data_IF_806542446979
#
_entry.id   IF_806542446979
#
_cell.length_a   1.000
_cell.length_b   1.000
_cell.length_c   1.000
_cell.angle_alpha   90.00
_cell.angle_beta   90.00
_cell.angle_gamma   90.00
#
_symmetry.space_group_name_H-M   'P 1'
#
loop_
_entity.id
_entity.type
_entity.pdbx_description
1 polymer ?
#
# COMPACT_ATOMS: atom_id res chain seq x y z
N UNK A 1 -23.07 -5.14 -1.71
CA UNK A 1 -21.88 -6.20 -2.22
C UNK A 1 -21.34 -5.85 -3.69
N UNK A 2 -20.33 -5.75 -3.67
CA UNK A 2 -19.33 -6.38 -5.10
C UNK A 2 -19.28 -7.22 -5.47
N UNK A 3 -19.91 -7.76 -6.96
CA UNK A 3 -19.66 -9.45 -7.19
C UNK A 3 -18.49 -9.23 -8.96
N UNK A 4 -17.79 -9.93 -8.19
CA UNK A 4 -17.03 -10.27 -9.65
C UNK A 4 -16.91 -11.37 -10.18
N UNK A 5 -17.78 -11.57 -11.42
CA UNK A 5 -17.55 -13.02 -11.56
C UNK A 5 -16.25 -13.37 -12.62
N UNK A 6 -16.07 -15.01 -12.66
CA UNK A 6 -14.71 -15.24 -13.30
C UNK A 6 -14.87 -16.66 -13.55
N UNK A 7 -14.59 -16.64 -15.23
CA UNK A 7 -14.96 -17.72 -15.81
C UNK A 7 -13.49 -18.82 -15.70
N UNK A 8 -12.87 -20.03 -16.28
CA UNK A 8 -12.01 -20.95 -15.97
C UNK A 8 -10.63 -19.89 -16.99
N UNK A 9 -11.32 -19.37 -17.91
CA UNK A 9 -10.50 -18.44 -18.77
C UNK A 9 -9.32 -16.95 -17.75
N UNK A 10 -10.76 -16.49 -17.14
CA UNK A 10 -10.12 -15.21 -16.33
C UNK A 10 -9.25 -15.93 -15.28
N UNK A 11 -10.08 -17.14 -14.77
CA UNK A 11 -8.99 -17.26 -13.68
C UNK A 11 -7.44 -18.29 -14.03
N UNK A 12 -7.59 -18.28 -15.54
CA UNK A 12 -6.15 -18.42 -15.53
C UNK A 12 -4.81 -17.77 -15.79
N UNK A 13 -5.76 -16.60 -16.29
CA UNK A 13 -5.28 -15.21 -16.40
C UNK A 13 -5.06 -14.22 -15.27
N UNK A 14 -5.21 -14.87 -14.06
CA UNK A 14 -4.71 -14.12 -13.01
C UNK A 14 -3.47 -13.53 -12.92
N UNK A 15 -2.97 -12.45 -12.32
CA UNK A 15 -1.92 -11.63 -12.07
C UNK A 15 -1.82 -11.00 -10.54
N UNK A 16 -0.46 -11.38 -9.94
CA UNK A 16 0.01 -10.29 -9.27
C UNK A 16 0.79 -9.29 -9.55
N UNK A 17 0.80 -8.32 -9.26
CA UNK A 17 1.35 -6.77 -9.85
C UNK A 17 1.68 -5.79 -8.69
N UNK A 18 2.20 -4.89 -8.72
CA UNK A 18 2.44 -3.75 -8.49
C UNK A 18 1.92 -2.49 -9.07
N UNK A 19 1.17 -1.74 -8.56
CA UNK A 19 0.76 -0.82 -9.20
C UNK A 19 1.99 0.71 -8.61
N UNK A 20 2.60 1.01 -9.33
CA UNK A 20 3.08 2.71 -8.57
C UNK A 20 1.94 3.86 -8.45
N UNK A 21 1.23 3.96 -9.55
CA UNK A 21 0.34 4.89 -9.19
C UNK A 21 -0.72 4.69 -8.65
N UNK A 22 -1.29 3.40 -8.26
CA UNK A 22 -2.02 3.36 -6.77
C UNK A 22 -1.54 3.91 -5.39
N UNK A 23 0.13 3.94 -5.85
CA UNK A 23 0.47 3.95 -4.48
C UNK A 23 1.11 5.38 -4.23
N UNK A 24 1.11 6.38 -5.46
CA UNK A 24 1.12 7.57 -5.29
C UNK A 24 -0.12 8.37 -4.75
N UNK A 25 -1.52 7.89 -5.52
CA UNK A 25 -2.75 7.87 -5.70
C UNK A 25 -3.34 7.93 -4.10
N UNK A 26 -2.30 6.83 -3.36
CA UNK A 26 -3.17 6.65 -2.13
C UNK A 26 -2.28 8.05 -1.33
N UNK A 27 -1.06 8.07 -1.51
CA UNK A 27 -0.22 8.79 -0.50
C UNK A 27 -0.61 10.62 -0.73
N UNK A 28 -1.14 10.89 -1.80
CA UNK A 28 -1.53 11.87 -2.50
C UNK A 28 -2.71 12.59 -1.62
N UNK A 29 -3.75 11.23 -1.80
CA UNK A 29 -4.96 11.45 -1.11
C UNK A 29 -4.83 11.96 0.64
N UNK A 30 -3.97 11.17 0.85
CA UNK A 30 -3.87 11.49 2.70
C UNK A 30 -3.20 13.04 2.48
N UNK A 31 -1.98 13.41 1.90
CA UNK A 31 -1.79 14.29 1.84
C UNK A 31 -2.71 15.80 1.77
N UNK A 32 -3.46 15.75 0.57
CA UNK A 32 -4.61 16.27 0.58
C UNK A 32 -5.82 16.40 1.59
N UNK A 33 -6.10 15.59 2.17
CA UNK A 33 -6.45 15.65 3.18
C UNK A 33 -6.22 15.82 4.86
N UNK A 34 -4.59 16.09 4.42
CA UNK A 34 -4.16 16.27 5.90
C UNK A 34 -4.04 15.20 6.76
N UNK A 35 -3.97 14.20 6.42
CA UNK A 35 -4.51 12.57 7.46
C UNK A 35 -2.98 11.68 7.90
N UNK A 36 -3.08 11.01 8.56
CA UNK A 36 -1.57 10.40 8.84
C UNK A 36 -1.92 8.94 7.84
N UNK A 37 -1.14 8.01 7.37
CA UNK A 37 -0.81 6.89 7.19
C UNK A 37 -1.11 6.27 8.53
N UNK A 38 -2.20 5.45 8.72
CA UNK A 38 -2.28 4.23 10.40
C UNK A 38 -0.92 3.83 10.61
N UNK A 39 -0.27 3.34 9.58
CA UNK A 39 0.94 2.42 9.60
C UNK A 39 2.31 3.52 9.77
N UNK A 40 2.15 3.70 8.34
CA UNK A 40 3.43 5.24 7.67
C UNK A 40 3.22 6.32 8.26
N UNK A 41 2.17 6.84 9.59
CA UNK A 41 2.19 8.22 9.72
C UNK A 41 1.72 9.12 8.62
N UNK A 42 2.60 10.56 9.26
CA UNK A 42 2.33 11.62 8.22
C UNK A 42 3.15 11.18 6.65
N UNK A 43 2.52 11.98 5.82
CA UNK A 43 3.03 12.02 4.09
C UNK A 43 3.87 12.86 4.30
N UNK A 44 4.28 13.51 5.15
CA UNK A 44 5.66 14.77 4.92
C UNK A 44 5.38 15.88 4.21
N UNK A 45 6.58 16.85 4.30
CA UNK A 45 6.31 17.79 3.62
C UNK A 45 6.65 18.17 2.37
N UNK A 46 7.53 16.64 1.72
CA UNK A 46 7.82 17.21 -0.02
C UNK A 46 6.02 16.75 -0.69
N UNK A 47 5.28 15.47 0.25
CA UNK A 47 4.16 15.21 -0.29
C UNK A 47 3.09 16.41 -0.51
N UNK A 48 3.34 17.63 0.65
CA UNK A 48 2.86 18.72 0.95
C UNK A 48 2.76 19.98 -0.09
N UNK A 49 3.86 20.02 -0.62
CA UNK A 49 4.91 21.30 -1.67
C UNK A 49 4.49 20.32 -2.99
N UNK A 50 4.23 19.23 -3.37
CA UNK A 50 3.82 18.74 -4.64
C UNK A 50 2.50 19.45 -4.74
N UNK A 51 1.73 19.39 -3.79
CA UNK A 51 0.12 19.74 -3.94
C UNK A 51 0.15 21.63 -4.45
N UNK A 52 1.33 22.45 -3.85
CA UNK A 52 1.69 23.54 -4.78
C UNK A 52 1.39 23.32 -6.06
N UNK A 53 1.91 22.46 -6.92
CA UNK A 53 1.67 21.84 -8.68
C UNK A 53 0.30 21.81 -8.97
N UNK A 54 -0.35 22.95 -10.17
CA UNK A 54 -1.45 22.87 -10.52
C UNK A 54 -2.31 21.70 -10.92
N UNK A 55 -1.19 20.50 -11.85
CA UNK A 55 -2.10 19.43 -12.05
C UNK A 55 -1.91 18.23 -10.97
N UNK A 56 -1.35 18.75 -10.01
CA UNK A 56 -1.16 17.66 -8.46
C UNK A 56 -2.23 18.15 -7.81
N UNK A 57 -2.84 19.14 -7.40
CA UNK A 57 -3.55 19.60 -6.91
C UNK A 57 -5.10 19.29 -8.01
N UNK A 58 -5.21 19.37 -9.11
CA UNK A 58 -6.61 18.91 -9.90
C UNK A 58 -6.78 17.20 -9.77
N UNK A 59 -5.72 16.35 -9.74
CA UNK A 59 -5.52 14.96 -8.89
C UNK A 59 -5.99 14.67 -7.87
N UNK A 60 -5.53 15.90 -7.19
CA UNK A 60 -6.14 15.14 -5.26
C UNK A 60 -7.62 16.15 -5.52
N UNK A 61 -7.93 17.20 -6.34
CA UNK A 61 -9.42 17.62 -5.80
C UNK A 61 -10.17 16.06 -6.47
N UNK A 62 -10.02 15.33 -7.63
CA UNK A 62 -10.29 14.78 -8.24
C UNK A 62 -10.68 13.28 -6.92
N UNK A 63 -9.59 13.02 -6.92
CA UNK A 63 -9.56 12.39 -5.03
C UNK A 63 -10.42 12.71 -4.33
N UNK A 64 -10.71 13.73 -3.62
CA UNK A 64 -12.04 14.29 -2.82
C UNK A 64 -10.59 13.76 -1.49
N UNK A 65 -11.66 14.31 -0.39
CA UNK A 65 -11.37 14.58 0.93
C UNK A 65 -11.63 13.72 1.86
N UNK A 66 -12.75 12.74 1.71
CA UNK A 66 -13.83 12.15 2.33
C UNK A 66 -12.76 10.84 2.50
N UNK A 67 -13.55 9.88 3.79
CA UNK A 67 -12.83 9.04 4.29
C UNK A 67 -13.06 7.56 2.74
N UNK A 68 -14.11 7.90 2.16
CA UNK A 68 -14.20 6.59 1.28
C UNK A 68 -13.07 6.97 0.13
N UNK A 69 -12.67 5.76 -0.33
CA UNK A 69 -12.07 5.51 -1.79
C UNK A 69 -12.90 5.63 -2.95
N UNK A 70 -13.65 7.00 -3.01
CA UNK A 70 -14.22 6.98 -4.13
C UNK A 70 -13.89 8.17 -5.49
N UNK A 71 -13.00 7.54 -6.46
CA UNK A 71 -12.74 8.59 -7.29
C UNK A 71 -12.49 7.62 -8.65
N UNK A 72 -12.22 7.97 -9.59
CA UNK A 72 -12.65 7.11 -10.61
C UNK A 72 -11.33 5.97 -11.25
N UNK A 73 -11.45 4.83 -11.63
CA UNK A 73 -10.84 4.14 -12.34
C UNK A 73 -9.30 4.26 -12.91
N UNK A 74 -9.51 5.36 -13.99
CA UNK A 74 -8.91 5.74 -14.69
C UNK A 74 -7.44 6.39 -13.80
N UNK A 75 -7.31 6.70 -12.86
CA UNK A 75 -6.57 7.60 -12.48
C UNK A 75 -5.96 6.33 -11.42
N UNK A 76 -6.30 5.11 -11.47
CA UNK A 76 -5.37 3.90 -11.44
C UNK A 76 -5.54 2.49 -12.32
N UNK A 77 -4.61 2.97 -13.33
CA UNK A 77 -4.61 2.04 -14.59
C UNK A 77 -3.85 0.69 -14.31
N UNK A 78 -5.06 -0.05 -14.70
CA UNK A 78 -3.96 -1.72 -14.81
C UNK A 78 -2.18 -1.88 -14.95
N UNK A 79 -1.60 -1.94 -14.23
CA UNK A 79 -0.48 -2.34 -14.04
C UNK A 79 -0.14 -3.71 -15.27
N UNK A 80 0.47 -3.17 -16.38
CA UNK A 80 0.89 -4.60 -17.16
C UNK A 80 2.23 -5.07 -17.54
N UNK A 81 2.60 -6.01 -17.43
CA UNK A 81 4.33 -6.90 -17.62
C UNK A 81 4.97 -6.05 -18.19
N UNK A 82 5.19 -4.89 -18.18
CA UNK A 82 6.43 -4.27 -18.81
C UNK A 82 7.08 -4.19 -18.02
N UNK A 83 8.88 -3.61 -18.05
CA UNK A 83 9.74 -2.80 -17.52
C UNK A 83 9.44 -1.98 -16.45
N UNK A 84 9.02 -0.84 -16.93
CA UNK A 84 8.61 0.45 -16.36
C UNK A 84 7.15 0.59 -16.39
N UNK A 85 6.76 0.20 -14.92
CA UNK A 85 5.18 -0.26 -14.70
C UNK A 85 4.92 1.33 -14.89
N UNK A 86 5.29 2.19 -14.13
CA UNK A 86 4.77 3.41 -13.45
C UNK A 86 4.82 4.43 -14.77
N UNK A 87 5.74 4.34 -16.17
CA UNK A 87 6.13 5.39 -17.41
C UNK A 87 4.43 4.83 -17.99
N UNK A 88 4.55 3.02 -18.25
CA UNK A 88 3.49 2.94 -18.84
C UNK A 88 1.98 3.36 -18.41
N UNK A 89 1.88 3.11 -16.36
CA UNK A 89 -0.07 3.59 -16.62
C UNK A 89 0.07 5.29 -16.82
N UNK A 90 1.38 5.92 -16.62
CA UNK A 90 1.18 7.48 -16.91
C UNK A 90 0.70 7.39 -18.47
N UNK A 91 1.00 6.49 -19.34
CA UNK A 91 1.07 6.89 -20.89
C UNK A 91 -0.48 6.19 -21.00
N UNK A 92 -0.85 5.58 -20.30
CA UNK A 92 -2.34 4.94 -20.67
C UNK A 92 -3.61 6.01 -19.79
N UNK A 93 -2.95 6.39 -18.41
CA UNK A 93 -3.84 7.27 -18.15
C UNK A 93 -4.06 8.48 -18.95
N UNK A 94 -2.74 9.26 -19.96
CA UNK A 94 -2.43 10.48 -20.40
C UNK A 94 -3.49 9.89 -21.71
N UNK A 95 -3.20 8.74 -22.29
CA UNK A 95 -4.32 8.17 -23.64
C UNK A 95 -5.53 7.66 -23.31
N UNK A 96 -6.07 8.06 -22.25
CA UNK A 96 -7.81 7.39 -21.73
C UNK A 96 -8.33 8.53 -22.90
N UNK A 97 -9.44 8.17 -23.36
CA UNK A 97 -10.42 8.48 -24.48
C UNK A 97 -11.39 9.56 -23.81
N UNK A 98 -12.35 10.15 -24.40
CA UNK A 98 -13.30 11.36 -23.88
C UNK A 98 -14.44 10.38 -22.84
N UNK A 99 -14.73 9.57 -24.07
CA UNK A 99 -15.99 8.96 -23.58
C UNK A 99 -15.70 7.87 -22.50
N UNK A 100 -14.34 7.11 -22.31
CA UNK A 100 -14.24 6.67 -20.91
C UNK A 100 -14.53 7.37 -19.96
N UNK A 101 -13.60 8.57 -19.89
CA UNK A 101 -13.53 9.52 -19.18
C UNK A 101 -14.98 9.94 -18.34
N UNK A 102 -16.02 10.40 -19.78
CA UNK A 102 -17.38 10.40 -19.72
C UNK A 102 -18.09 9.36 -18.67
N UNK A 103 -17.84 8.03 -19.27
CA UNK A 103 -18.29 6.85 -18.72
C UNK A 103 -18.75 6.70 -16.79
N UNK A 104 -17.14 7.21 -16.57
CA UNK A 104 -16.53 7.14 -15.07
C UNK A 104 -17.00 7.87 -14.55
N UNK A 105 -17.42 9.18 -14.95
CA UNK A 105 -17.72 10.18 -14.19
C UNK A 105 -19.35 10.60 -14.11
N UNK A 106 -20.18 9.70 -15.01
CA UNK A 106 -21.34 9.28 -14.75
C UNK A 106 -21.91 9.11 -13.82
N UNK A 107 -21.05 7.74 -12.94
CA UNK A 107 -21.48 7.40 -11.88
C UNK A 107 -21.15 8.15 -10.54
N UNK A 108 -20.40 9.40 -11.32
CA UNK A 108 -19.76 10.18 -9.89
C UNK A 108 -19.74 11.60 -9.95
N UNK A 109 -21.57 11.69 -10.27
CA UNK A 109 -21.71 13.28 -10.52
C UNK A 109 -20.79 14.60 -9.82
N UNK A 110 -20.70 13.94 -8.65
CA UNK A 110 -19.67 14.82 -7.77
C UNK A 110 -18.56 15.13 -8.26
N UNK A 111 -17.94 14.76 -8.64
CA UNK A 111 -16.55 14.80 -9.51
C UNK A 111 -16.48 15.39 -10.40
N UNK A 112 -17.67 15.62 -11.71
CA UNK A 112 -17.82 16.08 -13.10
C UNK A 112 -17.51 17.73 -12.79
N UNK A 113 -17.94 18.24 -11.75
CA UNK A 113 -17.24 19.83 -11.65
C UNK A 113 -15.67 19.74 -11.45
N UNK A 114 -14.86 18.76 -11.19
CA UNK A 114 -13.52 18.61 -10.76
C UNK A 114 -13.15 18.03 -11.84
N UNK A 115 -13.23 17.33 -12.48
CA UNK A 115 -12.50 16.53 -13.70
C UNK A 115 -13.29 17.34 -14.87
N UNK A 116 -12.93 17.72 -15.62
CA UNK A 116 -13.42 18.22 -16.76
C UNK A 116 -12.67 17.23 -18.88
N UNK A 117 -13.88 16.56 -18.76
CA UNK A 117 -13.73 15.61 -19.93
C UNK A 117 -12.31 16.09 -20.63
N UNK A 118 -12.32 17.56 -21.24
CA UNK A 118 -11.21 18.01 -22.30
C UNK A 118 -9.57 17.90 -21.02
N UNK A 119 -8.86 17.26 -21.99
CA UNK A 119 -7.43 17.08 -21.36
C UNK A 119 -7.13 16.70 -19.66
N UNK A 120 -8.27 16.39 -19.05
CA UNK A 120 -7.89 15.78 -17.93
C UNK A 120 -6.75 14.53 -17.78
N UNK A 121 -7.20 14.03 -18.62
CA UNK A 121 -6.27 12.95 -18.37
C UNK A 121 -4.65 13.09 -18.39
N UNK A 122 -4.39 14.00 -19.50
CA UNK A 122 -2.90 14.24 -19.50
C UNK A 122 -2.38 14.76 -18.65
N UNK A 123 -3.29 16.12 -17.80
CA UNK A 123 -3.11 16.47 -16.89
C UNK A 123 -2.78 16.09 -15.08
N UNK A 124 -3.86 14.75 -15.40
CA UNK A 124 -3.63 13.77 -14.02
C UNK A 124 -2.56 12.72 -14.21
N UNK A 125 -2.19 12.77 -15.50
CA UNK A 125 -0.96 12.22 -15.75
C UNK A 125 0.28 12.76 -15.58
N UNK A 126 0.12 14.14 -15.85
CA UNK A 126 1.41 14.91 -15.65
C UNK A 126 1.45 15.29 -14.21
N UNK A 127 0.62 15.64 -13.54
CA UNK A 127 0.60 15.70 -11.75
C UNK A 127 0.67 14.58 -11.37
N UNK A 128 0.11 13.29 -11.60
CA UNK A 128 0.71 12.10 -10.80
C UNK A 128 2.38 11.46 -10.92
N UNK A 129 3.25 11.86 -12.16
CA UNK A 129 4.21 11.68 -12.74
C UNK A 129 4.93 13.05 -11.66
N UNK A 130 4.55 14.02 -11.50
CA UNK A 130 5.12 15.54 -10.48
C UNK A 130 5.05 14.86 -9.05
N UNK A 131 3.46 14.31 -8.69
CA UNK A 131 3.73 13.94 -7.11
C UNK A 131 4.72 12.78 -6.78
N UNK A 132 4.63 12.08 -7.89
CA UNK A 132 5.93 10.23 -7.89
C UNK A 132 7.08 11.45 -7.58
N UNK A 133 7.74 11.95 -8.49
CA UNK A 133 9.14 12.39 -8.47
C UNK A 133 9.52 13.40 -7.44
N UNK A 134 8.68 13.96 -6.52
CA UNK A 134 8.70 14.76 -5.30
C UNK A 134 8.73 14.49 -4.41
N UNK A 135 7.57 13.22 -4.29
CA UNK A 135 7.24 12.86 -2.95
C UNK A 135 7.52 11.20 -2.61
N UNK A 136 7.63 10.87 -4.09
CA UNK A 136 8.03 8.95 -3.83
C UNK A 136 9.27 8.33 -4.12
N UNK A 137 9.87 9.18 -4.87
CA UNK A 137 11.25 8.69 -5.87
C UNK A 137 12.26 8.09 -5.20
N UNK A 138 12.72 9.36 -3.95
CA UNK A 138 13.83 8.46 -3.21
C UNK A 138 13.14 7.29 -2.28
N UNK A 139 12.53 7.45 -2.03
CA UNK A 139 11.73 6.09 -0.70
C UNK A 139 11.12 5.18 -1.70
N UNK A 140 11.27 5.39 -2.98
CA UNK A 140 10.15 4.36 -3.79
C UNK A 140 11.01 3.06 -3.72
N UNK A 141 12.66 3.08 -4.35
CA UNK A 141 13.46 1.90 -4.01
C UNK A 141 13.17 0.61 -2.90
N UNK A 142 13.03 1.64 -1.61
CA UNK A 142 12.37 0.20 -0.78
C UNK A 142 11.00 0.04 -0.32
N UNK A 143 9.98 1.12 -0.85
CA UNK A 143 8.85 0.67 -1.20
C UNK A 143 8.30 -0.15 -2.08
N UNK A 144 9.27 -0.50 -3.19
CA UNK A 144 8.64 -1.13 -4.50
C UNK A 144 9.27 -2.79 -3.94
N UNK A 145 9.68 -2.72 -2.94
CA UNK A 145 11.08 -4.31 -2.47
C UNK A 145 10.28 -4.63 -1.79
N UNK A 146 9.68 -3.89 -0.84
CA UNK A 146 8.10 -4.21 0.10
C UNK A 146 7.09 -4.91 -0.59
N UNK A 147 6.71 -4.39 -1.72
CA UNK A 147 5.39 -4.53 -2.38
C UNK A 147 5.75 -5.98 -3.05
N UNK A 148 7.20 -6.05 -3.88
CA UNK A 148 7.57 -6.89 -4.56
C UNK A 148 7.57 -8.22 -3.36
N UNK A 149 8.08 -8.07 -2.09
CA UNK A 149 8.14 -8.89 -0.85
C UNK A 149 6.75 -9.55 -1.26
N UNK A 150 5.52 -8.40 -0.73
CA UNK A 150 4.22 -9.03 -0.98
C UNK A 150 3.65 -9.81 -2.26
N UNK A 151 4.26 -9.47 -3.49
CA UNK A 151 4.03 -10.44 -4.37
C UNK A 151 4.50 -11.90 -4.52
N UNK A 152 5.75 -11.97 -4.06
CA UNK A 152 6.59 -12.93 -4.14
C UNK A 152 5.84 -14.15 -2.69
N UNK A 153 5.17 -13.20 -1.83
CA UNK A 153 4.85 -14.41 -1.08
C UNK A 153 3.29 -14.86 -1.29
N UNK A 154 2.15 -14.03 -2.11
CA UNK A 154 1.24 -14.20 -2.82
C UNK A 154 1.76 -15.04 -4.24
N UNK A 155 2.50 -15.33 -4.81
CA UNK A 155 2.92 -15.94 -6.06
C UNK A 155 3.13 -17.27 -5.39
N UNK A 156 3.94 -17.43 -3.71
CA UNK A 156 4.05 -19.08 -2.89
C UNK A 156 2.59 -19.73 -2.84
N UNK A 157 1.82 -18.89 -2.62
CA UNK A 157 0.61 -19.45 -1.87
C UNK A 157 -0.37 -19.69 -3.30
N UNK A 158 -0.15 -18.85 -4.31
CA UNK A 158 -0.59 -19.38 -5.64
C UNK A 158 -0.55 -21.08 -5.82
N UNK A 159 1.38 -20.89 -5.76
CA UNK A 159 1.76 -22.34 -6.08
C UNK A 159 1.56 -23.32 -5.14
N UNK A 160 1.35 -23.35 -4.14
CA UNK A 160 1.18 -23.96 -2.99
C UNK A 160 0.02 -24.68 -3.20
N UNK A 161 -1.18 -23.58 -3.11
CA UNK A 161 -2.81 -23.63 -2.18
C UNK A 161 -3.45 -23.06 -3.79
N UNK A 162 -3.30 -22.77 -5.13
CA UNK A 162 -3.84 -22.69 -5.96
C UNK A 162 -4.39 -21.22 -5.99
N UNK A 163 -5.02 -20.59 -6.85
CA UNK A 163 -5.70 -19.28 -7.26
C UNK A 163 -6.82 -19.35 -6.45
N UNK A 164 -7.62 -20.31 -5.94
CA UNK A 164 -8.62 -19.81 -5.38
C UNK A 164 -8.20 -20.05 -3.65
N UNK A 165 -6.99 -20.36 -3.63
CA UNK A 165 -6.64 -19.98 -1.56
C UNK A 165 -6.24 -18.78 -1.78
N UNK A 166 -5.19 -18.23 -2.91
CA UNK A 166 -5.04 -16.58 -3.23
C UNK A 166 -6.27 -15.61 -2.87
N UNK A 167 -7.58 -16.14 -3.88
CA UNK A 167 -8.40 -15.34 -4.33
C UNK A 167 -9.21 -15.17 -2.30
N UNK A 168 -9.08 -16.59 -1.38
CA UNK A 168 -9.87 -16.38 -0.41
C UNK A 168 -9.33 -16.00 0.81
N UNK A 169 -7.77 -15.29 0.71
CA UNK A 169 -6.91 -14.83 1.66
C UNK A 169 -6.51 -13.13 1.50
N UNK A 170 -7.01 -12.76 0.04
CA UNK A 170 -7.40 -11.11 -0.12
C UNK A 170 -7.32 -10.35 0.97
N UNK A 171 -8.33 -10.61 1.73
CA UNK A 171 -9.10 -9.60 2.42
C UNK A 171 -10.54 -9.91 3.75
N UNK A 172 -10.91 -9.96 4.85
CA UNK A 172 -11.71 -10.48 5.20
C UNK A 172 -12.96 -10.08 4.81
N UNK A 173 -13.11 -9.22 4.13
CA UNK A 173 -14.04 -8.91 3.47
C UNK A 173 -14.58 -9.15 2.20
N UNK A 174 -13.59 -10.19 1.52
CA UNK A 174 -13.90 -10.83 0.66
C UNK A 174 -14.11 -12.60 0.45
N UNK A 175 -14.61 -12.88 -0.02
CA UNK A 175 -14.97 -14.37 -0.06
C UNK A 175 -14.86 -14.78 -1.72
N UNK A 176 -14.11 -16.07 -1.95
CA UNK A 176 -13.89 -16.36 -2.90
C UNK A 176 -15.23 -17.48 -3.04
N UNK A 177 -15.84 -17.81 -4.50
CA UNK A 177 -16.65 -18.84 -4.29
C UNK A 177 -17.02 -19.67 -5.03
N UNK A 178 -15.37 -19.71 -6.00
CA UNK A 178 -15.33 -20.88 -7.01
C UNK A 178 -15.31 -20.64 -8.66
N UNK A 179 -16.48 -19.83 -8.76
CA UNK A 179 -16.74 -18.68 -9.84
C UNK A 179 -16.73 -17.18 -9.81
N UNK A 180 -17.26 -16.52 -8.72
CA UNK A 180 -17.14 -15.03 -8.43
C UNK A 180 -16.16 -14.64 -6.86
N UNK A 181 -15.43 -13.70 -7.05
CA UNK A 181 -15.03 -12.39 -5.51
C UNK A 181 -15.97 -12.10 -5.31
N UNK A 182 -16.53 -12.12 -4.22
CA UNK A 182 -17.65 -11.85 -3.32
C UNK A 182 -16.71 -10.37 -2.04
N UNK A 183 -16.85 -9.16 -2.50
CA UNK A 183 -16.43 -7.98 -1.77
C UNK A 183 -17.29 -7.15 -0.97
N UNK A 184 -17.47 -7.48 0.45
CA UNK A 184 -18.71 -7.06 1.18
C UNK A 184 -18.30 -5.17 1.58
N UNK A 185 -19.08 -4.11 0.93
CA UNK A 185 -19.26 -3.20 0.64
C UNK A 185 -20.63 -2.40 0.96
N UNK A 186 -20.22 -0.58 0.65
CA UNK A 186 -21.61 -0.18 0.89
C UNK A 186 -22.64 -0.01 -0.44
N UNK A 187 -22.32 -0.59 -1.41
CA UNK A 187 -22.81 -0.34 -2.81
C UNK A 187 -22.99 -2.12 -3.33
N UNK A 188 -24.34 -1.80 -3.98
CA UNK A 188 -24.08 -3.75 -4.73
C UNK A 188 -23.66 -3.23 -6.25
N UNK A 189 -22.87 -3.90 -6.60
CA UNK A 189 -22.39 -4.00 -7.90
C UNK A 189 -21.86 -5.02 -8.62
N UNK A 190 -22.08 -5.82 -9.76
CA UNK A 190 -21.64 -6.97 -10.63
C UNK A 190 -20.94 -6.19 -11.58
N UNK A 191 -19.92 -7.02 -11.68
CA UNK A 191 -18.85 -7.14 -12.80
C UNK A 191 -18.58 -8.07 -13.01
N UNK A 192 -18.91 -8.40 -14.73
CA UNK A 192 -18.43 -9.67 -15.07
C UNK A 192 -17.39 -9.71 -16.20
N UNK A 193 -16.14 -10.20 -15.26
CA UNK A 193 -15.15 -10.26 -16.21
C UNK A 193 -15.00 -11.68 -16.41
N UNK A 194 -15.73 -12.32 -17.37
CA UNK A 194 -15.54 -13.65 -17.80
C UNK A 194 -14.57 -13.65 -19.05
N UNK A 195 -13.47 -14.10 -19.36
CA UNK A 195 -12.37 -14.17 -20.38
C UNK A 195 -11.20 -13.28 -20.03
N UNK A 196 -11.70 -12.07 -18.91
CA UNK A 196 -10.64 -10.84 -19.05
C UNK A 196 -9.80 -11.42 -17.51
N UNK A 197 -8.64 -10.33 -18.32
CA UNK A 197 -7.92 -10.44 -16.81
C UNK A 197 -7.68 -10.00 -15.29
N UNK A 198 -7.53 -10.79 -14.35
CA UNK A 198 -7.54 -10.04 -13.39
C UNK A 198 -6.86 -9.88 -12.61
N UNK A 199 -5.96 -8.44 -12.50
CA UNK A 199 -4.65 -8.12 -11.20
C UNK A 199 -5.16 -8.16 -9.80
N UNK A 200 -4.05 -8.99 -9.44
CA UNK A 200 -3.99 -8.20 -7.72
C UNK A 200 -2.86 -7.24 -7.50
N UNK A 201 -3.09 -6.04 -6.99
CA UNK A 201 -2.15 -5.29 -6.93
C UNK A 201 -1.86 -5.20 -5.14
N UNK A 202 -0.81 -5.76 -4.57
CA UNK A 202 -0.55 -5.35 -3.30
C UNK A 202 -0.41 -3.83 -3.36
N UNK A 203 -1.14 -2.86 -2.09
CA UNK A 203 -1.36 -1.65 -1.61
C UNK A 203 -0.64 -1.62 -0.17
N UNK A 204 0.22 -0.43 -0.04
CA UNK A 204 0.75 0.08 1.21
C UNK A 204 -0.42 0.90 1.67
N UNK A 205 -0.19 2.14 0.59
CA UNK A 205 -1.69 3.04 0.56
C UNK A 205 -2.75 2.52 0.71
N UNK A 206 -3.31 1.76 0.61
CA UNK A 206 -4.69 1.46 0.45
C UNK A 206 -5.37 0.58 2.17
N UNK A 207 -3.95 0.52 2.96
CA UNK A 207 -3.93 -0.33 4.20
C UNK A 207 -5.40 0.28 5.33
N UNK A 208 -6.11 -0.35 5.42
CA UNK A 208 -6.43 -1.55 5.48
C UNK A 208 -7.43 -2.27 4.53
N UNK A 209 -7.60 -1.38 3.91
CA UNK A 209 -8.73 -1.38 3.09
C UNK A 209 -8.51 -2.23 1.88
N UNK A 210 -9.38 -3.34 1.59
CA UNK A 210 -9.99 -3.68 -0.09
C UNK A 210 -10.10 -2.94 -1.10
N UNK A 211 -9.54 -2.08 -2.31
CA UNK A 211 -9.98 -1.76 -3.34
C UNK A 211 -10.29 -2.58 -4.78
N UNK A 212 -11.82 -2.53 -5.20
CA UNK A 212 -12.01 -2.71 -6.28
C UNK A 212 -12.11 -1.84 -7.58
N UNK A 213 -11.57 -1.75 -8.75
CA UNK A 213 -11.94 -1.52 -9.75
C UNK A 213 -13.12 -1.89 -10.29
N UNK A 214 -14.35 -1.51 -10.50
CA UNK A 214 -15.49 -1.97 -11.02
C UNK A 214 -16.36 -1.21 -12.53
N UNK A 215 -15.64 -0.11 -12.41
CA UNK A 215 -15.93 1.04 -13.71
C UNK A 215 -15.68 0.28 -14.93
N UNK A 216 -14.77 -0.68 -15.21
CA UNK A 216 -14.65 -1.36 -16.46
C UNK A 216 -14.47 -2.95 -15.95
N UNK A 217 -15.37 -3.71 -16.62
CA UNK A 217 -15.66 -4.96 -16.69
C UNK A 217 -14.03 -5.72 -16.92
N UNK A 218 -13.24 -5.08 -17.78
CA UNK A 218 -12.28 -5.47 -18.61
C UNK A 218 -10.75 -5.42 -18.43
N UNK A 219 -10.99 -4.17 -17.45
CA UNK A 219 -9.65 -3.30 -16.91
C UNK A 219 -10.10 -3.83 -14.98
N UNK A 220 -10.43 -4.74 -14.66
CA UNK A 220 -10.30 -5.23 -13.36
C UNK A 220 -9.18 -5.37 -12.32
N UNK A 221 -9.05 -4.71 -11.52
CA UNK A 221 -7.69 -4.34 -10.37
C UNK A 221 -8.36 -4.65 -9.11
N UNK A 222 -7.89 -5.40 -8.29
CA UNK A 222 -8.02 -5.59 -6.73
C UNK A 222 -7.02 -5.18 -5.95
N UNK A 223 -6.83 -3.97 -5.30
CA UNK A 223 -5.72 -3.57 -4.77
C UNK A 223 -5.88 -3.80 -3.61
N UNK A 224 -5.19 -4.85 -2.83
CA UNK A 224 -5.22 -5.57 -1.47
C UNK A 224 -3.87 -5.16 -0.79
N UNK A 225 -4.88 -4.97 0.48
CA UNK A 225 -4.18 -4.38 1.47
C UNK A 225 -2.20 -5.28 1.66
N UNK A 226 -1.16 -5.21 1.34
CA UNK A 226 -0.11 -5.28 1.68
C UNK A 226 0.07 -5.70 3.11
N UNK A 227 0.22 -7.51 3.08
CA UNK A 227 0.53 -7.56 4.81
C UNK A 227 2.10 -7.48 4.97
N UNK A 228 2.59 -7.19 4.73
CA UNK A 228 4.12 -7.18 5.46
C UNK A 228 4.29 -5.35 5.40
N UNK A 229 3.59 -4.87 6.40
CA UNK A 229 3.96 -3.06 5.62
C UNK A 229 4.58 -2.82 7.04
N UNK A 230 4.84 -3.02 8.03
CA UNK A 230 5.57 -2.86 9.59
C UNK A 230 6.55 -4.13 10.00
N UNK A 231 6.36 -5.22 9.75
CA UNK A 231 8.11 -6.27 9.32
C UNK A 231 9.21 -5.78 9.34
N UNK A 232 9.93 -5.04 9.40
CA UNK A 232 11.68 -5.25 8.82
C UNK A 232 11.67 -6.83 8.71
N UNK A 233 11.86 -7.40 7.66
CA UNK A 233 12.18 -8.67 7.33
C UNK A 233 13.85 -8.46 8.11
N UNK A 234 14.42 -8.73 9.46
CA UNK A 234 15.26 -8.91 9.45
C UNK A 234 16.62 -8.46 9.04
N UNK A 235 16.73 -7.63 8.88
CA UNK A 235 17.64 -7.16 8.11
C UNK A 235 19.03 -8.48 8.10
N UNK A 236 18.85 -9.49 6.76
CA UNK A 236 20.30 -10.31 7.02
C UNK A 236 21.36 -9.71 6.77
N UNK A 237 22.56 -9.59 7.87
CA UNK A 237 23.42 -9.31 7.84
C UNK A 237 23.35 -7.68 8.85
N UNK A 238 22.07 -6.89 9.52
CA UNK A 238 22.45 -6.31 10.94
C UNK A 238 23.34 -7.49 11.64
N UNK A 239 23.03 -7.98 12.40
CA UNK A 239 23.33 -9.09 13.17
C UNK A 239 25.37 -9.04 12.72
N UNK A 240 25.39 -8.83 11.61
CA UNK A 240 27.23 -8.67 11.49
C UNK A 240 27.89 -7.44 11.52
N UNK A 241 26.61 -6.35 11.76
CA UNK A 241 27.17 -4.79 12.10
C UNK A 241 26.57 -4.99 13.68
N UNK A 242 25.78 -5.45 14.09
CA UNK A 242 25.70 -4.90 15.63
C UNK A 242 25.79 -5.78 16.41
N UNK A 243 25.70 -7.12 16.09
CA UNK A 243 25.90 -8.53 16.96
C UNK A 243 24.71 -9.34 16.99
N UNK A 244 25.18 -10.68 17.14
CA UNK A 244 23.52 -11.36 17.26
C UNK A 244 22.96 -11.36 17.99
N UNK A 245 23.44 -10.52 19.64
CA UNK A 245 22.60 -10.37 20.67
C UNK A 245 22.03 -9.08 20.67
N UNK A 246 22.22 -7.95 20.19
CA UNK A 246 21.99 -6.60 19.63
C UNK A 246 20.67 -7.30 18.58
N UNK A 247 21.11 -7.72 17.46
CA UNK A 247 20.06 -8.20 16.72
C UNK A 247 18.67 -8.73 17.33
N UNK A 248 18.95 -10.08 18.07
CA UNK A 248 17.81 -10.47 18.67
C UNK A 248 16.86 -9.27 20.06
N UNK A 249 17.36 -8.68 20.53
CA UNK A 249 17.12 -7.57 21.53
C UNK A 249 16.10 -7.06 20.49
N UNK A 250 16.62 -6.29 19.86
CA UNK A 250 16.06 -5.48 18.79
C UNK A 250 15.04 -6.10 18.00
N UNK A 251 14.55 -6.96 17.58
CA UNK A 251 13.65 -7.57 16.92
C UNK A 251 12.38 -7.78 17.85
N UNK A 252 13.24 -8.20 18.96
CA UNK A 252 11.75 -8.21 20.53
C UNK A 252 11.61 -7.21 20.76
N UNK A 253 11.74 -6.16 20.48
CA UNK A 253 11.12 -4.90 21.05
C UNK A 253 10.19 -3.64 19.98
N UNK A 254 9.89 -4.89 18.88
CA UNK A 254 8.65 -4.19 18.13
C UNK A 254 7.54 -4.49 19.53
N UNK A 255 7.56 -4.78 20.31
CA UNK A 255 6.22 -4.51 21.81
C UNK A 255 7.17 -4.09 22.45
N UNK A 256 6.83 -3.31 23.34
CA UNK A 256 7.45 -2.74 24.63
C UNK A 256 7.71 -3.86 25.72
N UNK A 257 9.04 -3.80 26.30
CA UNK A 257 9.58 -5.22 26.90
C UNK A 257 10.65 -4.24 28.03
N UNK A 258 10.23 -4.61 29.00
CA UNK A 258 11.12 -4.49 29.94
C UNK A 258 12.81 -5.13 30.34
N UNK A 259 13.65 -4.62 30.74
CA UNK A 259 14.57 -5.21 30.60
C UNK A 259 14.87 -7.00 31.51
N UNK A 260 14.11 -6.84 32.49
CA UNK A 260 13.86 -8.31 33.22
C UNK A 260 13.14 -9.39 32.22
N UNK A 261 12.09 -9.12 31.73
CA UNK A 261 11.33 -9.65 30.74
C UNK A 261 12.32 -9.98 29.55
N UNK A 262 12.91 -8.97 29.15
CA UNK A 262 13.81 -9.53 27.80
C UNK A 262 15.21 -10.77 28.43
N UNK A 263 15.53 -10.49 29.98
CA UNK A 263 16.34 -11.42 30.34
C UNK A 263 16.00 -12.71 30.49
N UNK A 264 15.00 -12.86 30.65
CA UNK A 264 13.88 -14.26 30.98
C UNK A 264 13.95 -14.93 29.53
N UNK A 265 13.48 -14.11 28.79
CA UNK A 265 13.12 -14.91 27.14
C UNK A 265 14.63 -14.87 26.48
N UNK A 266 15.42 -14.14 26.50
CA UNK A 266 16.73 -14.27 25.59
C UNK A 266 17.81 -15.06 26.60
N UNK A 267 17.36 -15.57 27.64
CA UNK A 267 18.11 -16.37 28.60
C UNK A 267 19.52 -15.67 28.79
N UNK A 268 19.15 -14.35 29.11
CA UNK A 268 20.67 -13.24 29.56
C UNK A 268 20.43 -12.89 30.67
N UNK A 269 21.94 -12.35 31.28
CA UNK A 269 21.87 -11.90 32.67
C UNK A 269 21.16 -10.35 32.65
N UNK A 270 20.57 -10.25 33.44
CA UNK A 270 19.83 -8.74 33.31
C UNK A 270 20.74 -7.60 32.97
N UNK A 271 22.15 -7.20 33.90
CA UNK A 271 23.05 -6.37 33.36
C UNK A 271 23.28 -5.96 32.09
N UNK A 272 23.59 -7.42 31.32
CA UNK A 272 23.78 -8.16 29.51
C UNK A 272 22.98 -7.14 28.93
N UNK A 273 21.44 -7.33 29.53
CA UNK A 273 20.42 -6.60 28.50
C UNK A 273 20.43 -4.99 28.60
N UNK A 274 20.85 -4.75 29.89
CA UNK A 274 20.76 -3.41 30.40
C UNK A 274 21.80 -2.33 29.57
N UNK A 275 23.00 -3.50 29.65
CA UNK A 275 24.37 -2.91 28.41
C UNK A 275 23.75 -2.91 27.28
N UNK A 276 23.42 -3.41 26.23
CA UNK A 276 22.93 -3.57 24.96
C UNK A 276 21.36 -2.40 25.18
N UNK A 277 20.72 -2.47 25.99
CA UNK A 277 19.89 -1.38 25.59
C UNK A 277 19.89 -0.42 25.88
N UNK A 278 21.12 0.23 26.32
CA UNK A 278 22.09 1.44 26.82
C UNK A 278 22.56 1.31 25.51
N UNK A 279 23.22 0.97 24.79
CA UNK A 279 24.32 1.38 23.42
C UNK A 279 23.13 1.18 22.53
N UNK A 280 21.91 0.59 22.28
CA UNK A 280 20.62 0.69 21.71
C UNK A 280 19.86 1.70 21.49
N UNK A 281 20.01 2.44 22.99
CA UNK A 281 19.08 3.95 22.92
C UNK A 281 19.89 4.88 22.93
N UNK A 282 21.32 4.79 23.09
CA UNK A 282 22.44 5.99 22.90
C UNK A 282 22.62 6.26 21.22
N UNK A 283 22.26 4.72 20.55
CA UNK A 283 22.21 5.08 18.99
C UNK A 283 20.72 5.38 18.36
N UNK A 284 20.29 5.99 19.52
CA UNK A 284 18.54 6.09 18.73
C UNK A 284 17.96 4.92 17.91
N UNK A 285 18.25 3.59 18.70
CA UNK A 285 17.43 2.47 17.41
C UNK A 285 16.39 1.92 19.03
N UNK A 286 16.59 2.70 19.75
CA UNK A 286 15.30 2.19 21.23
C UNK A 286 14.90 3.08 21.81
N UNK A 287 13.76 3.56 22.01
CA UNK A 287 13.15 4.33 22.72
C UNK A 287 12.61 3.73 24.11
N UNK A 288 12.82 4.55 25.63
CA UNK A 288 12.32 3.91 26.82
C UNK A 288 11.25 4.84 27.75
N UNK A 289 9.87 3.76 28.12
CA UNK A 289 9.25 5.02 29.04
C UNK A 289 9.14 4.25 30.26
N UNK A 290 8.97 5.03 31.63
CA UNK A 290 8.81 4.63 32.95
C UNK A 290 7.58 4.60 33.05
N UNK A 291 7.40 3.34 33.82
CA UNK A 291 5.79 2.53 34.19
C UNK A 291 5.88 2.35 35.22
N UNK A 292 5.41 3.45 36.38
CA UNK A 292 5.64 2.74 37.55
C UNK A 292 7.18 2.32 38.21
N UNK A 293 7.43 1.38 38.44
CA UNK A 293 8.87 1.05 39.17
C UNK A 293 9.73 0.11 38.14
N UNK A 294 8.84 -0.19 36.48
CA UNK A 294 9.91 -0.85 35.61
C UNK A 294 9.56 0.73 34.35
N UNK A 295 11.26 0.08 33.84
CA UNK A 295 11.56 1.01 32.67
C UNK A 295 11.44 -0.17 31.25
N UNK A 296 10.45 0.20 30.44
CA UNK A 296 10.15 -0.29 28.93
C UNK A 296 11.02 0.38 28.21
N UNK A 297 11.09 -0.95 26.97
CA UNK A 297 12.53 0.12 25.91
C UNK A 297 11.14 -0.42 24.65
N UNK A 298 10.89 0.09 24.05
CA UNK A 298 10.72 -0.18 22.26
C UNK A 298 11.78 0.41 21.37
N UNK A 299 11.64 -0.44 19.98
CA UNK A 299 11.94 -0.05 18.89
C UNK A 299 11.90 1.71 18.56
N UNK A 300 12.57 2.24 18.56
CA UNK A 300 12.43 3.34 17.70
C UNK A 300 11.63 3.48 16.32
N UNK A 301 10.85 4.54 16.59
CA UNK A 301 9.89 4.58 15.00
C UNK A 301 11.21 5.04 14.40
N UNK A 302 11.49 4.67 12.80
CA UNK A 302 12.69 5.64 12.53
C UNK A 302 12.28 6.98 12.16
N UNK A 303 11.21 7.74 12.60
CA UNK A 303 10.90 8.66 12.15
C UNK A 303 11.28 9.96 13.78
N UNK A 304 11.60 9.28 14.57
CA UNK A 304 12.26 9.72 15.76
C UNK A 304 13.58 9.96 16.04
N UNK A 305 14.63 10.43 14.96
CA UNK A 305 15.93 10.79 15.22
C UNK A 305 15.78 11.45 13.72
N UNK A 306 15.75 12.90 14.47
CA UNK A 306 16.26 13.86 13.86
C UNK A 306 15.54 15.21 15.02
#
# INVERSE_FOLDING_TARGET
>A
MITIRLDAAAVSRVRVAVSPVMEAVGLLRLAAAGRAHPIFGDPGAAARFALRDPDVRAVAAALGTEDAWDFPDLLTPRPLPVRDVLSDQLERLRATDEARVEAQLTDMHRLRRWIPTDGFPARAAAGLARFFAVAMADQWPAHLTMLEGDVRDRAVQMATGGVGALLSSLHTRATWTGEAVLVRCGSEVHVDSTGQELVIAPSAMCWPDLLVQSQDPTDVVLFAPARSLGTPRPHRGVDRLIGPTRARLLNDLETPRSTGELAARHSLAAATVSHHLSVLHESGQVTRHRDGRRVFYQRADARVLA
#
